data_IF_682734344848
#
_entry.id   IF_682734344848
#
_cell.length_a   1.000
_cell.length_b   1.000
_cell.length_c   1.000
_cell.angle_alpha   90.00
_cell.angle_beta   90.00
_cell.angle_gamma   90.00
#
_symmetry.space_group_name_H-M   'P 1'
#
loop_
_entity.id
_entity.type
_entity.pdbx_description
1 polymer ?
#
# COMPACT_ATOMS: atom_id res chain seq x y z
N UNK A 1 -11.99 9.63 5.39
CA UNK A 1 -11.88 8.15 4.71
C UNK A 1 -11.77 7.97 3.64
N UNK A 2 -12.55 8.37 2.61
CA UNK A 2 -12.92 8.24 1.20
C UNK A 2 -11.77 8.62 0.36
N UNK A 3 -12.27 10.24 1.00
CA UNK A 3 -10.56 11.01 0.53
C UNK A 3 -9.23 10.23 0.56
N UNK A 4 -9.40 9.29 1.47
CA UNK A 4 -8.12 8.73 1.90
C UNK A 4 -7.73 7.65 1.22
N UNK A 5 -8.60 7.16 0.78
CA UNK A 5 -8.90 6.19 -0.25
C UNK A 5 -8.43 6.25 -1.94
N UNK A 6 -8.63 7.92 -2.59
CA UNK A 6 -8.25 7.72 -3.66
C UNK A 6 -6.59 7.85 -3.94
N UNK A 7 -6.13 6.93 -4.85
CA UNK A 7 -4.98 7.23 -4.90
C UNK A 7 -4.68 8.55 -5.93
N UNK A 8 -3.51 9.46 -5.31
CA UNK A 8 -3.20 10.70 -5.52
C UNK A 8 -2.57 10.84 -6.99
N UNK A 9 -3.15 10.88 -7.89
CA UNK A 9 -2.53 10.55 -9.50
C UNK A 9 -1.06 11.46 -9.40
N UNK A 10 -0.68 12.22 -8.39
CA UNK A 10 0.76 12.54 -8.41
C UNK A 10 1.78 12.03 -7.11
N UNK A 11 1.03 10.58 -6.93
CA UNK A 11 1.95 10.24 -6.17
C UNK A 11 3.04 9.38 -6.47
N UNK A 12 4.32 9.66 -6.66
CA UNK A 12 5.40 7.97 -6.69
C UNK A 12 5.46 7.26 -5.27
N UNK A 13 6.18 5.77 -5.73
CA UNK A 13 6.49 5.14 -5.30
C UNK A 13 8.26 4.80 -5.36
N UNK A 14 8.98 5.37 -4.00
CA UNK A 14 10.62 4.97 -3.94
C UNK A 14 10.96 3.60 -3.49
N UNK A 15 12.14 3.09 -3.82
CA UNK A 15 12.73 2.19 -3.29
C UNK A 15 13.87 2.91 -2.77
N UNK A 16 13.89 3.26 -1.15
CA UNK A 16 15.14 3.81 -0.33
C UNK A 16 15.75 2.92 0.56
N UNK A 17 17.27 2.30 0.27
CA UNK A 17 17.84 1.18 0.93
C UNK A 17 18.49 2.46 2.02
N UNK A 18 18.12 1.55 2.98
CA UNK A 18 18.74 1.81 4.97
C UNK A 18 19.93 2.02 4.66
N UNK A 19 21.09 2.30 4.17
CA UNK A 19 22.68 2.00 4.11
C UNK A 19 23.03 1.15 3.24
N UNK A 20 24.01 0.40 3.71
CA UNK A 20 25.34 -0.40 2.68
C UNK A 20 25.00 -1.62 3.33
N UNK A 21 25.23 -2.89 2.30
CA UNK A 21 25.16 -4.51 3.07
C UNK A 21 23.68 -4.78 2.87
N UNK A 22 22.54 -4.32 2.21
CA UNK A 22 20.97 -4.80 2.03
C UNK A 22 20.44 -4.46 3.34
N UNK A 23 20.66 -2.90 4.40
CA UNK A 23 19.56 -2.02 5.01
C UNK A 23 20.04 -2.13 6.44
N UNK A 24 21.60 -1.79 6.64
CA UNK A 24 22.13 -1.18 7.95
C UNK A 24 21.34 -0.83 8.70
N UNK A 25 20.77 0.30 8.37
CA UNK A 25 20.04 1.57 9.02
C UNK A 25 18.48 1.11 8.90
N UNK A 26 17.88 0.26 8.49
CA UNK A 26 16.79 -0.51 8.36
C UNK A 26 15.61 -0.39 9.98
N UNK A 27 16.63 -0.61 10.76
CA UNK A 27 16.03 -0.10 12.44
C UNK A 27 15.98 0.80 12.90
N UNK A 28 16.97 1.72 12.14
CA UNK A 28 17.01 3.25 12.49
C UNK A 28 16.16 4.53 11.77
N UNK A 29 15.78 3.80 10.48
CA UNK A 29 14.81 5.06 9.94
C UNK A 29 13.53 4.36 10.42
N UNK A 30 13.39 2.81 10.58
CA UNK A 30 11.76 2.19 10.74
C UNK A 30 11.38 3.14 11.97
N UNK A 31 12.17 3.43 13.26
CA UNK A 31 12.13 3.62 14.74
C UNK A 31 11.98 4.78 14.97
N UNK A 32 12.82 5.74 14.41
CA UNK A 32 12.56 7.23 14.48
C UNK A 32 12.13 7.77 13.23
N UNK A 33 11.04 7.19 12.65
CA UNK A 33 10.27 7.57 11.25
C UNK A 33 10.86 8.74 10.64
N UNK A 34 11.85 8.29 10.01
CA UNK A 34 13.14 9.12 8.94
C UNK A 34 13.27 8.04 7.73
N UNK A 35 13.61 8.16 6.70
CA UNK A 35 14.55 7.75 5.95
C UNK A 35 15.34 9.11 5.58
N UNK A 36 17.21 8.46 5.49
CA UNK A 36 18.50 9.13 5.22
C UNK A 36 19.34 9.19 3.76
N UNK A 37 19.73 9.65 3.29
CA UNK A 37 20.98 8.87 2.34
C UNK A 37 22.31 9.50 3.00
N UNK A 38 23.08 8.88 2.81
CA UNK A 38 24.49 9.35 3.05
C UNK A 38 25.27 9.71 2.09
N UNK A 39 25.22 10.11 0.60
CA UNK A 39 25.72 10.28 -0.15
C UNK A 39 26.74 11.79 0.10
N UNK A 40 26.32 12.62 0.71
CA UNK A 40 26.47 13.80 1.39
C UNK A 40 27.48 13.68 2.30
N UNK A 41 27.41 12.80 3.00
CA UNK A 41 27.78 13.69 4.47
C UNK A 41 29.85 13.65 4.74
N UNK A 42 30.16 13.47 3.36
CA UNK A 42 31.55 13.76 3.62
C UNK A 42 31.87 15.04 3.21
N UNK A 43 31.07 15.53 2.82
CA UNK A 43 30.58 17.08 2.23
C UNK A 43 30.52 17.99 3.31
N UNK A 44 31.03 18.84 3.77
CA UNK A 44 30.49 19.65 5.11
C UNK A 44 29.87 20.74 4.24
N UNK A 45 28.78 20.80 5.38
CA UNK A 45 27.73 21.77 5.09
C UNK A 45 27.14 22.88 6.42
N UNK A 46 27.15 23.82 5.80
CA UNK A 46 26.94 25.07 7.61
C UNK A 46 25.41 24.92 7.55
N UNK A 47 24.47 23.92 7.68
CA UNK A 47 23.04 23.87 7.92
C UNK A 47 22.80 23.82 9.49
N UNK A 48 21.93 24.25 10.20
CA UNK A 48 21.45 24.21 11.63
C UNK A 48 20.73 22.64 11.50
N UNK A 49 20.50 22.25 12.59
CA UNK A 49 19.60 20.71 12.56
C UNK A 49 18.06 21.38 12.31
N UNK A 50 17.36 20.35 11.44
CA UNK A 50 16.02 20.38 11.04
C UNK A 50 15.81 21.44 10.18
N UNK A 51 16.86 22.24 9.72
CA UNK A 51 16.79 22.87 8.23
C UNK A 51 15.93 22.64 6.92
N UNK A 52 15.28 22.93 7.53
CA UNK A 52 14.47 22.48 5.60
C UNK A 52 15.18 23.01 3.83
N UNK A 53 15.27 22.38 3.71
CA UNK A 53 16.11 22.27 2.30
C UNK A 53 15.08 22.95 1.08
N UNK A 54 15.60 24.67 0.94
CA UNK A 54 15.08 24.83 -0.31
C UNK A 54 15.61 24.63 -1.67
N UNK A 55 14.96 24.77 -2.42
CA UNK A 55 15.80 23.94 -3.83
C UNK A 55 17.25 25.10 -4.44
N UNK A 56 17.33 25.98 -4.11
CA UNK A 56 18.49 26.56 -3.94
C UNK A 56 19.67 25.45 -3.12
N UNK A 57 19.35 25.37 -2.09
CA UNK A 57 20.16 24.54 -0.88
C UNK A 57 20.45 23.16 -1.81
N UNK A 58 19.50 22.27 -2.33
CA UNK A 58 19.62 21.26 -2.97
C UNK A 58 20.37 21.21 -4.07
N UNK A 59 20.18 22.31 -5.21
CA UNK A 59 21.14 22.26 -6.12
C UNK A 59 22.22 23.00 -5.85
N UNK A 60 23.00 23.38 -4.50
CA UNK A 60 24.36 23.71 -3.80
C UNK A 60 25.03 22.11 -3.51
N UNK A 61 24.17 21.91 -2.97
CA UNK A 61 24.25 20.37 -2.05
C UNK A 61 24.74 19.51 -3.33
N UNK A 62 23.77 18.93 -4.55
CA UNK A 62 24.25 18.21 -5.52
C UNK A 62 25.80 18.31 -6.32
N UNK A 63 25.54 19.65 -6.30
CA UNK A 63 27.38 20.18 -7.25
C UNK A 63 28.36 20.61 -6.27
N UNK A 64 28.04 20.69 -4.71
CA UNK A 64 29.13 20.55 -4.19
C UNK A 64 29.64 19.05 -3.64
N UNK A 65 28.84 17.99 -3.52
CA UNK A 65 29.14 16.21 -3.71
C UNK A 65 30.00 16.14 -5.19
N UNK A 66 29.25 16.40 -6.51
CA UNK A 66 29.61 16.29 -7.67
C UNK A 66 30.79 16.93 -7.62
N UNK A 67 31.65 18.35 -6.95
CA UNK A 67 32.79 18.87 -7.61
C UNK A 67 34.09 18.22 -6.16
N UNK A 68 33.13 17.85 -4.90
CA UNK A 68 34.41 17.26 -3.87
C UNK A 68 34.79 15.68 -4.43
N UNK A 69 33.89 14.55 -5.07
CA UNK A 69 33.73 13.38 -5.52
C UNK A 69 35.04 13.32 -7.09
N UNK A 70 34.70 14.72 -7.77
CA UNK A 70 36.10 15.16 -8.56
C UNK A 70 37.16 15.47 -8.06
N UNK A 71 37.55 16.16 -7.08
CA UNK A 71 38.83 16.43 -6.44
C UNK A 71 39.34 15.07 -6.11
N UNK A 72 38.29 14.26 -5.65
CA UNK A 72 39.03 12.80 -4.75
C UNK A 72 39.23 11.74 -6.09
N UNK A 73 39.61 12.79 -7.12
CA UNK A 73 39.66 12.05 -8.66
C UNK A 73 38.96 10.07 -9.06
N UNK A 74 37.67 10.45 -8.11
CA UNK A 74 36.38 9.19 -8.29
C UNK A 74 36.11 9.83 -10.38
N UNK A 75 35.93 8.10 -10.58
CA UNK A 75 35.41 7.82 -11.97
C UNK A 75 34.58 8.68 -12.32
N UNK A 76 33.80 9.03 -13.23
CA UNK A 76 33.00 10.20 -13.82
C UNK A 76 31.37 9.31 -13.68
N UNK A 77 31.48 7.70 -13.82
CA UNK A 77 30.27 7.09 -13.83
C UNK A 77 30.21 7.15 -12.27
N UNK A 78 30.60 7.18 -11.36
CA UNK A 78 30.46 7.33 -9.98
C UNK A 78 29.89 8.38 -9.50
N UNK A 79 30.73 9.39 -10.12
CA UNK A 79 30.06 10.93 -9.72
C UNK A 79 28.61 11.29 -10.55
N UNK A 80 28.17 11.05 -11.66
CA UNK A 80 27.28 10.76 -12.07
C UNK A 80 25.99 9.82 -11.58
N UNK A 81 26.28 8.74 -10.92
CA UNK A 81 25.89 7.68 -10.05
C UNK A 81 25.37 8.57 -8.88
N UNK A 82 25.98 8.95 -7.89
CA UNK A 82 25.60 9.59 -6.64
C UNK A 82 25.15 11.03 -7.05
N UNK A 83 25.81 11.89 -7.99
CA UNK A 83 25.03 12.58 -8.42
C UNK A 83 23.23 12.53 -9.12
N UNK A 84 23.22 11.61 -9.42
CA UNK A 84 21.78 10.94 -9.88
C UNK A 84 20.74 10.60 -8.76
N UNK A 85 21.77 9.83 -7.45
CA UNK A 85 20.76 9.60 -6.82
C UNK A 85 19.84 11.15 -5.60
N UNK A 86 21.63 11.91 -5.50
CA UNK A 86 21.44 12.82 -4.72
C UNK A 86 19.87 13.70 -5.47
N UNK A 87 19.81 13.86 -6.72
CA UNK A 87 18.93 14.65 -7.54
C UNK A 87 17.63 14.13 -6.93
N UNK A 88 17.50 12.52 -7.42
CA UNK A 88 16.10 11.30 -6.98
C UNK A 88 15.88 12.72 -5.26
N UNK A 89 16.88 11.82 -4.74
CA UNK A 89 16.77 11.93 -3.01
C UNK A 89 15.92 13.84 -2.68
N UNK A 90 16.74 14.31 -3.51
CA UNK A 90 16.63 15.39 -2.94
C UNK A 90 15.25 16.39 -3.67
N UNK A 91 15.05 16.26 -4.83
CA UNK A 91 14.47 17.06 -5.76
C UNK A 91 12.92 16.26 -6.63
N UNK A 92 12.81 14.94 -6.40
CA UNK A 92 12.06 14.84 -7.12
C UNK A 92 11.41 14.00 -5.84
N UNK A 93 11.60 13.02 -4.78
CA UNK A 93 10.80 12.66 -3.38
C UNK A 93 10.31 13.91 -3.13
N UNK A 94 8.83 13.74 -2.62
CA UNK A 94 7.86 14.51 -1.98
C UNK A 94 6.99 13.99 -1.35
N UNK A 95 6.34 15.29 -0.15
CA UNK A 95 5.04 15.05 0.79
C UNK A 95 4.21 13.99 -0.19
N UNK A 96 3.65 12.88 0.76
CA UNK A 96 2.83 12.08 0.06
C UNK A 96 3.39 10.90 -0.86
N UNK A 97 4.48 10.87 -1.47
CA UNK A 97 5.23 9.74 -1.89
C UNK A 97 5.03 8.71 -1.05
N UNK A 98 5.38 7.15 -1.46
CA UNK A 98 5.25 6.18 -0.69
C UNK A 98 6.97 5.71 -1.05
N UNK A 99 7.46 5.24 0.08
CA UNK A 99 9.19 4.95 0.29
C UNK A 99 8.68 3.65 1.00
N UNK A 100 9.33 2.55 0.02
CA UNK A 100 9.74 0.90 0.67
C UNK A 100 11.23 1.21 0.86
N UNK A 101 11.32 0.25 1.98
CA UNK A 101 12.69 -0.06 2.20
C UNK A 101 12.77 -1.74 3.16
N UNK A 102 14.18 -2.19 2.31
CA UNK A 102 13.94 -3.76 2.58
C UNK A 102 15.14 -3.89 3.68
N UNK A 103 15.34 -5.30 4.40
CA UNK A 103 16.33 -5.49 4.95
C UNK A 103 15.84 -7.31 5.05
N UNK A 104 16.85 -7.91 4.16
CA UNK A 104 17.25 -9.42 4.29
C UNK A 104 15.81 -9.78 3.90
N UNK A 105 15.05 -10.89 4.69
CA UNK A 105 13.57 -11.04 4.66
C UNK A 105 12.76 -10.03 5.35
N UNK A 106 12.48 -8.98 5.53
CA UNK A 106 11.93 -7.84 6.22
C UNK A 106 11.58 -6.77 4.90
N UNK A 107 10.40 -5.99 4.54
CA UNK A 107 10.47 -4.77 4.44
C UNK A 107 9.45 -4.40 4.82
N UNK A 108 9.51 -2.59 4.58
CA UNK A 108 8.41 -2.11 5.58
C UNK A 108 8.10 -0.68 4.05
N UNK A 109 7.02 -0.47 4.27
CA UNK A 109 6.74 0.78 3.29
C UNK A 109 6.08 2.29 4.41
N UNK A 110 6.26 3.64 4.09
CA UNK A 110 5.94 4.35 5.08
C UNK A 110 5.76 5.69 3.83
N UNK A 111 5.13 6.29 4.34
CA UNK A 111 4.55 7.84 3.62
C UNK A 111 5.61 9.06 4.12
N UNK A 112 5.83 9.93 3.11
CA UNK A 112 6.34 10.86 3.29
C UNK A 112 5.61 11.69 3.97
N UNK A 113 6.24 12.77 5.20
CA UNK A 113 5.35 13.73 5.60
C UNK A 113 5.90 15.29 5.53
N UNK A 114 7.24 14.84 5.47
CA UNK A 114 7.65 16.56 5.56
C UNK A 114 8.53 16.71 4.27
N UNK A 115 9.08 18.06 4.24
CA UNK A 115 9.87 18.06 3.11
C UNK A 115 11.65 17.60 2.99
N UNK A 116 12.29 17.71 2.38
CA UNK A 116 13.59 17.17 2.89
C UNK A 116 14.48 18.16 3.79
N UNK A 117 14.52 17.72 4.52
CA UNK A 117 15.95 18.96 5.41
C UNK A 117 16.93 17.82 5.99
N UNK A 118 17.84 18.76 6.48
CA UNK A 118 19.23 18.86 7.18
C UNK A 118 19.20 18.70 8.13
N UNK A 119 19.98 17.41 9.01
CA UNK A 119 20.11 17.38 10.24
C UNK A 119 21.31 16.61 11.08
N UNK A 120 21.95 16.86 11.45
CA UNK A 120 23.66 16.43 12.14
C UNK A 120 23.56 15.60 13.28
N UNK A 121 22.04 15.83 13.61
CA UNK A 121 21.49 14.59 15.22
C UNK A 121 22.37 12.72 14.75
N UNK A 122 22.54 12.32 15.55
CA UNK A 122 22.76 11.16 15.32
C UNK A 122 21.23 10.34 15.20
N UNK A 123 20.66 9.16 14.31
CA UNK A 123 19.86 8.21 14.41
C UNK A 123 20.31 7.23 14.98
N UNK A 124 18.97 7.09 16.21
CA UNK A 124 19.75 5.58 16.72
C UNK A 124 18.37 4.56 17.21
N UNK A 125 18.70 3.43 17.13
CA UNK A 125 17.74 2.03 17.09
C UNK A 125 16.88 2.52 18.69
N UNK A 126 15.69 1.79 18.37
CA UNK A 126 15.10 1.83 19.98
C UNK A 126 15.49 1.23 20.91
N UNK A 127 16.21 0.47 21.00
CA UNK A 127 16.66 -0.50 21.85
C UNK A 127 18.07 0.18 22.02
N UNK A 128 18.43 1.41 21.88
CA UNK A 128 19.65 1.82 22.83
C UNK A 128 19.94 1.89 23.93
N UNK A 129 20.12 1.21 24.90
CA UNK A 129 20.42 0.88 26.66
C UNK A 129 21.81 1.99 26.59
N UNK A 130 22.03 2.33 27.39
CA UNK A 130 23.58 3.17 27.61
C UNK A 130 24.16 1.79 28.17
N UNK A 131 24.08 0.81 28.24
CA UNK A 131 24.93 -0.61 28.15
C UNK A 131 24.91 -1.64 26.67
N UNK A 132 24.30 -0.97 26.18
CA UNK A 132 24.07 -1.50 24.54
C UNK A 132 25.10 -0.46 23.81
N UNK A 133 26.01 0.09 23.98
CA UNK A 133 27.08 1.07 23.19
C UNK A 133 28.11 0.04 22.26
N UNK A 134 28.04 -1.32 22.33
CA UNK A 134 28.84 -1.85 21.51
C UNK A 134 27.16 -2.76 20.69
N UNK A 135 26.45 -2.44 20.37
CA UNK A 135 25.72 -3.48 19.17
C UNK A 135 25.47 -3.11 18.01
N UNK A 136 25.43 -1.11 17.71
CA UNK A 136 25.19 -0.68 16.48
C UNK A 136 25.41 0.64 16.85
N UNK A 137 25.82 1.18 14.87
CA UNK A 137 26.65 2.22 14.89
C UNK A 137 25.48 2.89 14.68
N UNK A 138 25.68 4.36 15.41
CA UNK A 138 24.87 5.10 15.01
C UNK A 138 24.60 6.00 13.66
N UNK A 139 23.75 5.62 12.78
CA UNK A 139 23.17 6.58 11.34
C UNK A 139 23.72 8.10 11.56
N UNK A 140 23.99 8.75 10.81
CA UNK A 140 24.76 9.40 10.81
C UNK A 140 24.49 10.51 9.67
N UNK A 141 23.69 10.41 8.31
CA UNK A 141 22.80 10.18 7.58
C UNK A 141 22.41 11.62 7.53
N UNK A 142 23.12 13.06 6.90
CA UNK A 142 22.53 14.12 7.12
C UNK A 142 21.66 14.57 6.50
N UNK A 143 21.07 14.15 5.51
CA UNK A 143 19.70 14.70 4.37
C UNK A 143 18.70 14.02 4.69
N UNK A 144 17.13 14.15 5.36
CA UNK A 144 16.47 13.05 5.81
C UNK A 144 15.30 13.74 5.53
N UNK A 145 14.11 12.46 5.62
CA UNK A 145 12.67 12.74 5.30
C UNK A 145 11.97 11.98 6.27
N UNK A 146 10.90 13.08 7.12
CA UNK A 146 10.19 12.37 7.90
C UNK A 146 9.14 11.53 7.22
N UNK A 147 8.99 9.75 7.86
CA UNK A 147 8.45 9.42 7.33
C UNK A 147 7.37 8.29 8.10
N UNK A 148 5.97 8.46 8.06
CA UNK A 148 5.33 7.27 8.74
C UNK A 148 4.92 6.41 8.30
N UNK A 149 5.57 5.24 8.86
CA UNK A 149 5.93 3.88 8.23
C UNK A 149 4.54 2.78 8.48
N UNK A 150 4.17 2.04 7.66
CA UNK A 150 3.38 1.39 8.05
C UNK A 150 3.91 0.02 8.76
N UNK A 151 3.05 -0.80 8.81
CA UNK A 151 3.43 -2.53 8.90
C UNK A 151 4.98 -3.22 8.47
N UNK A 152 5.76 -3.65 9.16
CA UNK A 152 6.89 -4.77 8.79
C UNK A 152 6.14 -5.71 8.37
N UNK A 153 6.39 -6.60 6.96
CA UNK A 153 6.15 -7.33 6.67
C UNK A 153 7.40 -8.69 6.22
N UNK A 154 6.98 -9.87 6.40
CA UNK A 154 7.85 -10.76 5.57
C UNK A 154 8.06 -10.41 4.08
N UNK A 155 9.03 -10.65 3.16
CA UNK A 155 9.45 -9.84 1.93
C UNK A 155 9.18 -11.28 0.81
N UNK A 156 8.91 -12.37 1.57
CA UNK A 156 8.34 -13.49 0.90
C UNK A 156 7.40 -13.51 0.22
N UNK A 157 6.32 -12.54 0.49
CA UNK A 157 4.92 -11.97 0.71
C UNK A 157 4.58 -11.41 -0.36
N UNK A 158 5.89 -10.56 -0.48
CA UNK A 158 5.91 -9.53 -1.68
C UNK A 158 5.97 -9.99 -2.94
N UNK A 159 4.83 -9.14 -4.11
CA UNK A 159 4.29 -9.89 -5.73
C UNK A 159 6.23 -9.52 -6.54
N UNK A 160 6.34 -10.69 -7.09
CA UNK A 160 7.60 -11.44 -7.98
C UNK A 160 7.91 -10.27 -8.42
N UNK A 161 7.02 -9.43 -9.39
CA UNK A 161 7.21 -8.69 -10.24
C UNK A 161 8.13 -7.17 -8.93
N UNK A 162 7.63 -6.90 -8.46
CA UNK A 162 8.23 -5.91 -7.48
C UNK A 162 9.62 -6.69 -6.19
N UNK A 163 9.75 -7.89 -5.83
CA UNK A 163 10.86 -8.26 -5.93
C UNK A 163 12.60 -8.29 -6.02
N UNK A 164 12.19 -8.50 -7.65
CA UNK A 164 13.46 -8.07 -8.29
C UNK A 164 14.11 -6.91 -8.45
N UNK A 165 12.78 -5.85 -8.34
CA UNK A 165 13.29 -4.28 -8.47
C UNK A 165 13.93 -3.70 -7.04
N UNK A 166 13.20 -4.36 -5.92
CA UNK A 166 14.33 -4.26 -4.39
C UNK A 166 15.37 -5.36 -4.66
N UNK A 167 15.65 -5.83 -5.43
CA UNK A 167 17.65 -6.63 -5.48
C UNK A 167 18.36 -5.32 -6.27
N UNK A 168 17.94 -3.90 -6.75
CA UNK A 168 18.05 -2.59 -7.13
C UNK A 168 19.86 -2.78 -6.68
N UNK A 169 21.25 -2.39 -7.02
CA UNK A 169 22.23 -2.09 -5.97
C UNK A 169 21.91 -0.49 -5.97
N UNK A 170 20.87 0.09 -6.68
CA UNK A 170 20.94 2.03 -6.17
C UNK A 170 20.22 2.32 -4.80
N UNK A 171 21.60 2.79 -4.27
CA UNK A 171 20.03 3.60 -2.93
C UNK A 171 19.02 3.95 -3.23
N UNK A 172 18.85 4.64 -4.13
CA UNK A 172 17.19 5.32 -4.62
C UNK A 172 16.57 4.98 -5.90
N UNK A 173 15.77 4.22 -6.18
CA UNK A 173 14.90 4.04 -7.41
C UNK A 173 13.55 4.42 -7.61
N UNK A 174 13.20 4.93 -8.49
CA UNK A 174 12.05 4.69 -8.68
C UNK A 174 10.90 3.83 -9.17
N UNK A 175 10.02 3.81 -8.58
CA UNK A 175 9.24 2.85 -8.99
C UNK A 175 8.31 2.96 -9.94
N UNK A 176 8.13 2.79 -11.01
CA UNK A 176 7.76 3.70 -11.99
C UNK A 176 6.51 2.88 -13.33
N UNK A 177 7.33 1.65 -12.90
CA UNK A 177 6.50 0.76 -14.41
C UNK A 177 4.83 0.52 -13.93
N UNK A 178 4.42 0.34 -14.52
CA UNK A 178 2.81 0.24 -13.92
C UNK A 178 2.35 -1.05 -13.41
N UNK A 179 3.18 -1.94 -14.13
CA UNK A 179 2.76 -3.54 -13.10
C UNK A 179 3.51 -3.58 -11.71
N UNK A 180 4.41 -2.94 -11.36
CA UNK A 180 5.09 -2.63 -10.29
C UNK A 180 4.19 -2.06 -9.27
N UNK A 181 3.92 -0.67 -9.79
CA UNK A 181 2.77 0.54 -8.81
C UNK A 181 1.71 -0.41 -8.79
N UNK A 182 1.12 -0.96 -9.77
CA UNK A 182 -0.08 -1.99 -9.61
C UNK A 182 -0.19 -2.96 -8.20
N UNK A 183 1.34 -4.01 -8.60
CA UNK A 183 0.98 -4.85 -7.58
C UNK A 183 1.66 -4.01 -5.56
N UNK A 184 1.94 -2.80 -5.82
CA UNK A 184 2.38 -2.35 -5.13
C UNK A 184 1.34 -1.37 -4.13
N UNK A 185 0.36 -1.24 -4.97
CA UNK A 185 -1.14 -0.34 -4.68
C UNK A 185 -1.48 -1.98 -4.07
N UNK A 186 -2.04 -2.91 -4.50
CA UNK A 186 -2.32 -3.72 -3.88
C UNK A 186 -2.23 -4.63 -2.71
N UNK A 187 -0.82 -4.42 -2.61
CA UNK A 187 0.04 -4.75 -1.29
C UNK A 187 -0.12 -3.80 -0.21
N UNK A 188 -0.07 -2.63 -0.49
CA UNK A 188 -0.20 -1.76 0.54
C UNK A 188 -1.62 -1.05 1.17
N UNK A 189 -3.10 -1.63 0.22
CA UNK A 189 -4.23 -0.58 0.16
C UNK A 189 -4.84 -1.91 -0.31
N UNK A 190 -5.90 -2.17 0.58
CA UNK A 190 -6.94 -3.14 0.84
C UNK A 190 -8.64 -2.68 -0.78
N UNK A 191 -8.36 -1.47 -0.82
CA UNK A 191 -9.27 -1.43 -1.43
C UNK A 191 -9.07 0.41 -1.71
N UNK A 192 -8.36 0.65 -2.99
CA UNK A 192 -8.41 1.92 -3.99
C UNK A 192 -9.09 2.34 -4.95
N UNK A 193 -8.62 3.37 -5.46
CA UNK A 193 -9.63 4.24 -6.60
C UNK A 193 -8.46 4.72 -7.53
N UNK A 194 -8.38 3.82 -8.60
CA UNK A 194 -8.03 4.90 -10.01
C UNK A 194 -9.46 5.98 -10.63
N UNK A 195 -8.93 6.59 -11.53
CA UNK A 195 -9.82 7.04 -12.41
C UNK A 195 -10.54 6.37 -13.46
N UNK A 196 -10.15 4.96 -13.36
CA UNK A 196 -10.67 4.20 -14.53
C UNK A 196 -11.29 2.89 -13.28
N UNK A 197 -11.04 2.92 -12.44
CA UNK A 197 -11.30 1.58 -11.69
C UNK A 197 -11.74 1.54 -10.36
N UNK A 198 -12.36 0.76 -10.07
CA UNK A 198 -12.25 0.31 -8.17
C UNK A 198 -11.17 -0.95 -8.20
N UNK A 199 -10.38 -0.80 -7.00
CA UNK A 199 -9.30 -2.23 -7.08
C UNK A 199 -9.67 -2.38 -6.02
N UNK A 200 -9.71 -3.77 -5.47
CA UNK A 200 -9.59 -4.57 -4.10
C UNK A 200 -8.47 -5.75 -4.26
N UNK A 201 -8.13 -5.85 -2.99
CA UNK A 201 -7.35 -7.24 -2.87
C UNK A 201 -8.07 -7.75 -1.50
N UNK A 202 -8.64 -9.35 -2.45
CA UNK A 202 -9.22 -10.15 -0.78
C UNK A 202 -7.77 -11.12 -0.44
N UNK A 203 -8.21 -11.15 0.75
CA UNK A 203 -7.09 -12.48 1.44
C UNK A 203 -7.94 -13.60 1.27
N UNK A 204 -7.41 -14.67 0.62
CA UNK A 204 -7.60 -16.21 1.61
C UNK A 204 -6.50 -16.52 2.20
N UNK A 205 -7.00 -16.70 3.65
CA UNK A 205 -6.06 -16.84 4.53
C UNK A 205 -5.97 -18.42 4.78
N UNK A 206 -6.60 -19.06 4.35
CA UNK A 206 -6.45 -20.87 5.10
C UNK A 206 -5.73 -21.11 4.55
N UNK A 207 -4.55 -22.26 5.21
CA UNK A 207 -3.60 -23.15 4.89
C UNK A 207 -4.26 -24.88 4.36
N UNK A 208 -5.75 -24.83 4.38
CA UNK A 208 -5.62 -26.12 4.06
C UNK A 208 -6.26 -25.91 2.25
N UNK A 209 -5.99 -27.15 1.77
CA UNK A 209 -6.47 -27.70 0.25
C UNK A 209 -7.77 -26.98 -0.11
N UNK A 210 -7.81 -25.97 -1.04
CA UNK A 210 -9.28 -25.19 -1.11
C UNK A 210 -9.80 -26.18 -1.89
N UNK A 211 -10.99 -26.46 -2.24
CA UNK A 211 -11.60 -27.03 -2.80
C UNK A 211 -12.13 -26.56 -4.57
N UNK A 212 -12.15 -26.98 -5.17
CA UNK A 212 -12.49 -26.12 -6.59
C UNK A 212 -13.95 -25.61 -6.43
N UNK A 213 -15.05 -26.11 -5.58
CA UNK A 213 -16.36 -25.80 -5.26
C UNK A 213 -16.10 -24.36 -4.54
N UNK A 214 -15.29 -24.29 -3.55
CA UNK A 214 -15.41 -23.13 -3.07
C UNK A 214 -14.89 -22.16 -3.79
N UNK A 215 -13.96 -22.24 -4.76
CA UNK A 215 -13.29 -20.91 -5.57
C UNK A 215 -14.62 -20.40 -6.26
N UNK A 216 -15.26 -21.38 -7.27
CA UNK A 216 -16.60 -21.60 -7.83
C UNK A 216 -17.69 -20.54 -7.29
N UNK A 217 -17.85 -20.72 -6.16
CA UNK A 217 -18.46 -19.97 -4.91
C UNK A 217 -18.52 -18.70 -4.78
N UNK A 218 -17.33 -18.57 -4.66
CA UNK A 218 -16.41 -16.86 -4.05
C UNK A 218 -16.53 -16.42 -5.70
N UNK A 219 -16.00 -17.20 -6.61
CA UNK A 219 -16.35 -16.02 -7.94
C UNK A 219 -17.67 -15.89 -7.80
N UNK A 220 -18.68 -16.66 -8.00
CA UNK A 220 -20.37 -16.11 -8.07
C UNK A 220 -20.66 -14.98 -7.19
N UNK A 221 -19.61 -14.98 -5.87
CA UNK A 221 -19.62 -13.86 -4.78
C UNK A 221 -19.29 -12.62 -5.77
N UNK A 222 -18.32 -12.59 -6.09
CA UNK A 222 -17.54 -11.69 -7.29
C UNK A 222 -18.83 -11.04 -8.52
N UNK A 223 -19.37 -11.76 -8.85
CA UNK A 223 -19.90 -11.48 -10.16
C UNK A 223 -21.68 -10.84 -9.59
N UNK A 224 -21.60 -11.06 -8.63
CA UNK A 224 -22.80 -10.49 -8.12
C UNK A 224 -22.31 -9.31 -7.51
N UNK A 225 -20.76 -9.11 -6.90
CA UNK A 225 -20.79 -7.61 -6.52
C UNK A 225 -20.34 -6.78 -8.19
N UNK A 226 -20.36 -7.43 -9.01
CA UNK A 226 -20.02 -6.91 -10.35
C UNK A 226 -21.49 -6.26 -10.90
N UNK A 227 -22.63 -7.41 -10.96
CA UNK A 227 -23.54 -6.87 -11.03
C UNK A 227 -24.49 -5.46 -10.02
N UNK A 228 -24.03 -5.83 -8.93
CA UNK A 228 -24.17 -4.44 -8.03
C UNK A 228 -23.34 -3.23 -8.57
N UNK A 229 -21.96 -3.40 -8.71
CA UNK A 229 -21.35 -2.17 -9.81
C UNK A 229 -22.40 -1.92 -10.79
N UNK A 230 -22.86 -2.35 -11.77
CA UNK A 230 -23.68 -2.16 -12.53
C UNK A 230 -24.92 -1.79 -12.29
N UNK A 231 -25.29 -2.07 -11.37
CA UNK A 231 -26.53 -1.35 -10.30
C UNK A 231 -26.43 0.00 -10.30
N UNK A 232 -25.05 0.42 -9.16
CA UNK A 232 -24.98 1.30 -9.15
C UNK A 232 -24.25 2.49 -10.08
N UNK A 233 -23.59 1.92 -11.06
CA UNK A 233 -23.69 2.92 -12.54
C UNK A 233 -25.02 3.81 -12.80
N UNK A 234 -25.81 2.39 -12.66
CA UNK A 234 -27.10 2.74 -13.22
C UNK A 234 -28.30 4.32 -12.61
N UNK A 235 -28.16 4.11 -11.22
CA UNK A 235 -28.55 4.90 -10.36
C UNK A 235 -28.37 6.09 -11.15
N UNK A 236 -29.12 7.52 -11.29
CA UNK A 236 -28.75 8.82 -10.87
C UNK A 236 -27.72 9.27 -10.10
N UNK A 237 -27.36 10.91 -10.17
CA UNK A 237 -26.09 10.75 -9.33
C UNK A 237 -26.47 11.29 -7.77
N UNK A 238 -28.31 10.75 -7.50
CA UNK A 238 -28.47 11.23 -6.47
C UNK A 238 -28.86 9.10 -5.92
N UNK A 239 -28.92 9.17 -5.00
CA UNK A 239 -28.71 8.07 -4.71
C UNK A 239 -29.96 7.86 -3.59
N UNK A 240 -31.35 8.80 -3.99
CA UNK A 240 -32.34 8.59 -3.40
C UNK A 240 -33.13 7.60 -4.05
N UNK A 241 -32.70 7.01 -4.92
CA UNK A 241 -33.16 5.53 -6.06
C UNK A 241 -33.03 4.37 -5.43
N UNK A 242 -31.90 3.88 -4.71
CA UNK A 242 -31.08 2.90 -4.44
C UNK A 242 -32.13 2.61 -3.15
N UNK A 243 -32.56 1.07 -3.72
CA UNK A 243 -33.41 -0.02 -2.96
C UNK A 243 -33.32 -1.49 -3.29
N UNK A 244 -33.39 -2.04 -2.63
CA UNK A 244 -33.61 -3.57 -2.43
C UNK A 244 -34.53 -3.88 -3.73
N UNK A 245 -35.73 -3.78 -3.64
CA UNK A 245 -36.42 -4.12 -4.99
C UNK A 245 -35.48 -3.40 -6.32
N UNK A 246 -35.12 -2.55 -6.37
CA UNK A 246 -34.27 -1.87 -7.29
C UNK A 246 -33.08 -2.73 -7.62
N UNK A 247 -32.41 -2.96 -7.01
CA UNK A 247 -31.02 -4.06 -6.75
C UNK A 247 -31.66 -5.20 -7.46
N UNK A 248 -32.51 -6.29 -6.67
CA UNK A 248 -33.35 -7.29 -7.16
C UNK A 248 -34.15 -7.38 -8.86
N UNK A 249 -34.15 -5.96 -9.16
CA UNK A 249 -34.81 -5.88 -10.72
C UNK A 249 -34.28 -5.81 -11.73
N UNK A 250 -33.02 -5.30 -11.32
CA UNK A 250 -31.46 -5.05 -12.10
C UNK A 250 -30.94 -6.42 -12.08
N UNK A 251 -30.76 -7.44 -11.35
CA UNK A 251 -30.27 -8.32 -11.58
C UNK A 251 -31.06 -9.20 -12.15
N UNK A 252 -32.60 -9.52 -12.02
CA UNK A 252 -33.48 -10.18 -12.79
C UNK A 252 -32.87 -10.36 -14.18
N UNK A 253 -33.42 -8.51 -14.55
CA UNK A 253 -33.18 -8.14 -15.99
C UNK A 253 -32.06 -8.40 -16.89
N UNK A 254 -30.29 -8.75 -15.99
CA UNK A 254 -29.42 -8.10 -16.55
C UNK A 254 -28.65 -9.55 -16.43
N UNK A 255 -28.93 -9.98 -15.44
CA UNK A 255 -27.65 -11.49 -14.82
C UNK A 255 -27.37 -12.66 -16.61
N UNK A 256 -28.27 -12.36 -16.97
CA UNK A 256 -28.21 -13.81 -18.57
C UNK A 256 -27.11 -13.33 -19.53
N UNK A 257 -27.35 -11.64 -19.78
CA UNK A 257 -27.41 -10.66 -20.76
C UNK A 257 -25.99 -9.58 -20.85
N UNK A 258 -26.03 -9.60 -19.24
CA UNK A 258 -24.45 -8.21 -18.94
C UNK A 258 -23.54 -9.11 -19.03
N UNK A 259 -22.44 -7.85 -19.59
CA UNK A 259 -21.06 -8.29 -19.99
C UNK A 259 -20.60 -8.05 -18.37
N UNK A 260 -20.32 -9.55 -18.14
CA UNK A 260 -18.83 -9.22 -17.17
C UNK A 260 -17.73 -9.25 -17.28
N UNK A 261 -16.85 -8.13 -16.78
CA UNK A 261 -16.08 -7.22 -17.24
C UNK A 261 -14.36 -7.03 -15.75
N UNK A 262 -15.36 -7.86 -14.89
CA UNK A 262 -14.48 -7.61 -13.40
C UNK A 262 -13.05 -9.32 -14.24
N UNK A 263 -11.94 -8.22 -13.92
CA UNK A 263 -10.36 -9.20 -14.14
C UNK A 263 -10.73 -9.48 -12.71
N UNK A 264 -9.76 -11.02 -12.66
CA UNK A 264 -8.80 -11.06 -11.54
C UNK A 264 -7.33 -11.98 -11.63
N UNK A 265 -6.41 -11.25 -10.96
CA UNK A 265 -5.36 -12.04 -10.62
C UNK A 265 -5.05 -13.03 -9.41
N UNK A 266 -5.15 -13.91 -9.88
CA UNK A 266 -4.69 -15.04 -8.40
C UNK A 266 -3.41 -15.35 -8.86
N UNK A 267 -2.53 -15.38 -7.40
CA UNK A 267 -1.79 -16.20 -7.02
C UNK A 267 -2.14 -17.65 -6.33
N UNK A 268 -2.20 -18.72 -7.02
CA UNK A 268 -2.96 -20.11 -7.00
C UNK A 268 -1.86 -20.59 -5.66
N UNK A 269 -1.80 -20.10 -4.24
CA UNK A 269 -1.35 -20.42 -2.98
C UNK A 269 -2.37 -20.39 -2.04
N UNK A 270 -2.38 -21.02 -0.86
CA UNK A 270 -3.10 -20.94 -0.10
C UNK A 270 -2.27 -20.77 1.32
N UNK A 271 -1.75 -20.32 2.11
CA UNK A 271 -2.67 -18.74 2.01
C UNK A 271 -2.07 -17.42 0.55
N UNK A 272 -3.10 -16.92 0.21
CA UNK A 272 -2.40 -16.17 -1.15
C UNK A 272 -3.88 -14.83 -0.89
N UNK A 273 -3.59 -14.18 -2.25
CA UNK A 273 -4.20 -12.69 -2.65
C UNK A 273 -4.71 -12.61 -3.71
N UNK A 274 -6.24 -12.11 -3.85
CA UNK A 274 -6.42 -12.10 -5.16
C UNK A 274 -6.59 -10.32 -5.18
N UNK A 275 -6.20 -9.93 -6.69
CA UNK A 275 -6.28 -8.89 -6.97
C UNK A 275 -7.55 -8.76 -7.78
N UNK A 276 -8.43 -7.41 -7.91
CA UNK A 276 -9.69 -7.67 -8.17
C UNK A 276 -9.97 -6.06 -9.13
N UNK A 277 -10.55 -6.22 -9.63
CA UNK A 277 -10.76 -4.76 -11.07
C UNK A 277 -12.00 -4.52 -11.73
N UNK A 278 -12.92 -3.51 -10.44
CA UNK A 278 -14.16 -3.31 -10.91
C UNK A 278 -14.53 -2.06 -11.55
N UNK A 279 -15.47 -2.01 -12.59
CA UNK A 279 -15.55 -0.64 -13.52
C UNK A 279 -15.78 0.57 -12.11
N UNK A 280 -14.97 2.24 -12.73
CA UNK A 280 -15.30 3.30 -12.33
C UNK A 280 -16.79 3.78 -11.51
N UNK A 281 -16.90 4.72 -10.97
CA UNK A 281 -18.32 5.35 -11.01
C UNK A 281 -18.07 7.39 -11.46
N UNK A 282 -17.00 7.19 -11.65
CA UNK A 282 -16.92 8.41 -13.02
C UNK A 282 -17.17 9.90 -12.07
N UNK A 283 -15.96 9.17 -10.83
CA UNK A 283 -15.56 10.41 -10.10
C UNK A 283 -16.92 10.61 -9.19
N UNK A 284 -17.79 9.79 -9.09
CA UNK A 284 -18.70 9.68 -8.30
C UNK A 284 -18.81 9.47 -6.61
N UNK A 285 -18.51 10.04 -5.75
CA UNK A 285 -17.90 9.59 -4.60
C UNK A 285 -19.11 9.03 -3.73
N UNK A 286 -20.14 9.40 -3.79
CA UNK A 286 -21.41 8.72 -2.87
C UNK A 286 -21.26 7.14 -3.72
N UNK A 287 -21.65 6.94 -5.36
CA UNK A 287 -21.36 5.99 -5.52
C UNK A 287 -20.40 4.78 -5.21
N UNK A 288 -18.93 5.19 -5.15
CA UNK A 288 -17.80 4.68 -4.84
C UNK A 288 -17.95 4.53 -3.20
N UNK A 289 -18.84 5.13 -2.51
CA UNK A 289 -18.77 5.05 -1.41
C UNK A 289 -19.86 3.76 -0.85
N UNK A 290 -20.70 3.72 -1.19
CA UNK A 290 -21.99 2.93 -1.52
C UNK A 290 -21.66 1.28 -1.61
N UNK A 291 -20.55 0.96 -2.76
CA UNK A 291 -20.07 -0.09 -3.61
C UNK A 291 -18.97 -0.48 -2.32
N UNK A 292 -18.10 0.68 -1.82
CA UNK A 292 -17.18 -0.05 -0.71
C UNK A 292 -17.81 -0.57 0.20
N UNK A 293 -18.90 0.04 0.84
CA UNK A 293 -19.41 -0.31 2.16
C UNK A 293 -20.15 -1.89 1.83
N UNK A 294 -20.74 -1.79 0.59
CA UNK A 294 -21.21 -3.31 0.70
C UNK A 294 -20.08 -4.47 0.43
N UNK A 295 -19.08 -4.34 -0.23
CA UNK A 295 -17.85 -5.20 -0.39
C UNK A 295 -17.36 -5.36 1.56
N UNK A 296 -17.28 -4.30 2.12
CA UNK A 296 -16.52 -4.35 3.03
C UNK A 296 -17.53 -5.13 3.93
N UNK A 297 -18.78 -4.71 4.06
CA UNK A 297 -20.08 -5.56 4.78
C UNK A 297 -19.89 -7.31 4.38
N UNK A 298 -19.79 -7.37 3.22
CA UNK A 298 -19.51 -8.58 2.61
C UNK A 298 -18.35 -9.51 3.62
N UNK A 299 -17.22 -9.36 3.28
CA UNK A 299 -15.83 -9.80 3.65
C UNK A 299 -15.39 -9.37 5.12
N UNK A 300 -15.63 -8.71 5.54
CA UNK A 300 -15.59 -7.67 6.58
C UNK A 300 -16.28 -7.39 7.82
N UNK A 301 -17.60 -8.06 8.16
CA UNK A 301 -18.73 -7.94 8.97
C UNK A 301 -18.80 -7.47 10.08
N UNK A 302 -17.23 -7.03 10.48
CA UNK A 302 -17.44 -6.60 12.27
C UNK A 302 -18.47 -5.07 11.95
N UNK A 303 -19.44 -4.63 12.18
CA UNK A 303 -20.10 -4.06 12.43
C UNK A 303 -20.20 -2.49 12.90
N UNK A 304 -18.85 -2.53 13.89
CA UNK A 304 -18.54 -1.13 14.22
C UNK A 304 -17.89 -0.54 13.26
N UNK A 305 -17.06 -1.41 12.35
CA UNK A 305 -16.24 -0.36 11.24
C UNK A 305 -16.74 -0.14 10.14
N UNK A 306 -17.86 -0.41 10.40
CA UNK A 306 -19.11 -0.50 8.82
C UNK A 306 -19.68 1.46 9.15
N UNK A 307 -19.98 1.27 9.92
CA UNK A 307 -20.83 2.37 10.84
C UNK A 307 -19.95 3.58 10.96
N UNK A 308 -18.78 3.38 11.38
CA UNK A 308 -17.78 5.03 10.86
C UNK A 308 -17.23 4.97 9.81
N UNK A 309 -17.36 3.68 8.55
CA UNK A 309 -17.05 4.18 7.26
C UNK A 309 -18.17 5.03 6.83
N UNK A 310 -19.25 4.52 7.21
CA UNK A 310 -20.42 5.34 6.02
C UNK A 310 -20.58 6.83 6.54
N UNK A 311 -21.19 7.51 5.12
CA UNK A 311 -21.65 9.07 5.24
C UNK A 311 -23.05 8.94 6.49
N UNK A 312 -22.94 10.12 7.01
CA UNK A 312 -24.44 10.31 7.23
C UNK A 312 -25.53 10.05 6.92
N UNK A 313 -25.62 10.08 5.31
CA UNK A 313 -26.49 10.51 4.45
C UNK A 313 -26.70 9.30 3.33
N UNK A 314 -26.16 8.34 3.72
CA UNK A 314 -26.03 6.73 2.92
C UNK A 314 -27.18 6.37 3.95
N UNK A 315 -28.10 5.50 3.19
CA UNK A 315 -28.95 4.50 3.77
C UNK A 315 -28.38 3.30 4.48
N UNK A 316 -28.24 2.93 5.63
CA UNK A 316 -27.21 1.96 6.01
C UNK A 316 -27.90 0.41 5.91
N UNK A 317 -29.72 1.39 6.27
CA UNK A 317 -30.79 -0.42 5.95
C UNK A 317 -30.80 -0.99 4.89
N UNK A 318 -30.59 -0.02 3.28
CA UNK A 318 -30.28 -0.40 2.41
C UNK A 318 -28.90 -1.28 1.78
N UNK A 319 -27.87 -0.65 2.79
CA UNK A 319 -26.49 -1.66 2.26
C UNK A 319 -26.92 -3.13 2.78
N UNK A 320 -27.46 -2.86 4.55
CA UNK A 320 -27.82 -4.09 4.55
C UNK A 320 -28.34 -5.34 4.28
N UNK A 321 -29.80 -4.79 3.71
CA UNK A 321 -30.56 -5.22 3.04
C UNK A 321 -29.74 -5.98 1.66
N UNK A 322 -29.25 -4.60 0.45
CA UNK A 322 -28.67 -5.91 -0.63
C UNK A 322 -27.48 -6.53 -0.24
N UNK A 323 -26.70 -6.12 1.07
CA UNK A 323 -25.70 -7.37 1.09
C UNK A 323 -25.89 -8.81 1.64
N UNK A 324 -27.06 -8.72 2.53
CA UNK A 324 -28.20 -10.01 2.92
C UNK A 324 -28.82 -10.86 1.50
N UNK A 325 -29.01 -9.70 0.55
CA UNK A 325 -29.29 -10.22 -0.81
C UNK A 325 -28.21 -11.03 -1.22
N UNK A 326 -27.32 -10.61 -1.48
CA UNK A 326 -25.78 -10.84 -2.04
C UNK A 326 -25.80 -12.33 -1.55
N UNK A 327 -25.86 -12.85 0.34
CA UNK A 327 -25.30 -13.60 1.02
C UNK A 327 -26.15 -14.66 0.74
N UNK A 328 -27.51 -14.45 0.50
CA UNK A 328 -28.30 -15.49 0.35
C UNK A 328 -28.63 -16.09 -1.09
N UNK A 329 -28.09 -15.64 -2.10
CA UNK A 329 -28.14 -15.78 -3.28
C UNK A 329 -26.74 -16.89 -3.79
N UNK A 330 -25.82 -16.61 -2.65
CA UNK A 330 -24.71 -17.77 -2.27
C UNK A 330 -24.80 -18.43 -1.41
N UNK A 331 -25.50 -19.50 -1.54
CA UNK A 331 -25.38 -20.86 -0.72
C UNK A 331 -24.35 -21.22 0.12
N UNK A 332 -24.92 -20.90 1.48
CA UNK A 332 -24.12 -20.76 2.73
C UNK A 332 -22.47 -19.77 2.60
N UNK A 333 -22.93 -18.93 1.81
CA UNK A 333 -21.99 -17.39 1.65
C UNK A 333 -20.82 -17.09 3.23
N UNK A 334 -21.76 -17.13 4.29
CA UNK A 334 -20.72 -17.06 5.51
C UNK A 334 -19.90 -18.47 6.03
N UNK A 335 -20.30 -19.23 5.90
CA UNK A 335 -19.84 -20.82 6.32
C UNK A 335 -18.17 -20.73 5.09
N UNK A 336 -18.54 -20.26 4.09
CA UNK A 336 -17.57 -20.22 2.41
C UNK A 336 -16.59 -19.23 3.02
N UNK A 337 -16.87 -18.05 3.42
CA UNK A 337 -15.90 -17.08 3.66
C UNK A 337 -14.70 -17.46 5.18
N UNK A 338 -15.74 -18.20 6.24
CA UNK A 338 -14.99 -18.61 7.62
C UNK A 338 -14.04 -19.76 7.03
N UNK A 339 -14.29 -21.07 6.13
CA UNK A 339 -14.14 -21.54 5.65
C UNK A 339 -12.71 -21.57 5.25
N UNK A 340 -12.84 -20.26 4.27
CA UNK A 340 -11.46 -20.15 3.28
C UNK A 340 -10.74 -18.94 4.16
N UNK A 341 -11.08 -18.61 5.10
CA UNK A 341 -10.80 -17.18 5.86
C UNK A 341 -11.04 -15.82 5.12
N UNK A 342 -11.56 -15.89 4.36
CA UNK A 342 -11.66 -14.48 3.24
C UNK A 342 -11.98 -13.30 3.98
N UNK A 343 -11.02 -12.56 3.96
CA UNK A 343 -11.42 -11.02 4.49
C UNK A 343 -10.36 -9.93 3.32
N UNK A 344 -10.89 -8.52 3.26
CA UNK A 344 -10.04 -7.55 3.09
C UNK A 344 -8.81 -7.47 4.19
N UNK A 345 -7.85 -7.41 3.73
CA UNK A 345 -6.40 -7.22 4.70
C UNK A 345 -6.52 -5.94 5.27
N UNK A 346 -5.74 -5.94 6.22
CA UNK A 346 -5.40 -4.48 7.20
C UNK A 346 -4.72 -3.42 6.26
N UNK A 347 -5.13 -1.99 5.93
CA UNK A 347 -4.26 -1.05 5.60
C UNK A 347 -3.37 -1.25 6.28
N UNK A 348 -2.38 -0.93 5.51
CA UNK A 348 -1.16 -0.73 5.68
C UNK A 348 -0.73 0.64 5.90
N UNK A 349 -0.75 1.50 5.43
CA UNK A 349 -0.98 2.60 4.73
C UNK A 349 -2.11 3.54 4.68
N UNK A 350 -2.18 4.60 4.75
CA UNK A 350 -3.56 5.45 4.60
C UNK A 350 -3.20 6.45 3.13
N UNK A 351 -4.19 5.86 2.21
CA UNK A 351 -4.38 5.78 0.93
C UNK A 351 -4.14 7.74 0.74
N UNK A 352 -4.75 8.50 1.90
CA UNK A 352 -4.35 10.11 1.53
C UNK A 352 -3.99 10.48 2.99
N UNK A 353 -4.20 11.83 3.63
CA UNK A 353 -3.47 12.87 3.99
C UNK A 353 -3.67 12.50 5.89
N UNK A 354 -4.86 11.80 6.50
CA UNK A 354 -4.73 11.98 7.38
C UNK A 354 -5.59 11.06 8.62
N UNK A 355 -4.70 9.74 8.46
CA UNK A 355 -5.25 8.52 9.37
C UNK A 355 -4.34 7.96 10.08
N UNK A 356 -4.52 7.62 11.32
CA UNK A 356 -3.49 7.26 11.98
C UNK A 356 -3.97 5.64 11.91
N UNK A 357 -2.72 4.88 11.84
CA UNK A 357 -2.62 3.69 11.47
C UNK A 357 -2.96 2.86 12.69
N UNK A 358 -3.79 2.59 13.51
CA UNK A 358 -3.77 1.67 14.54
C UNK A 358 -2.58 0.60 14.62
N UNK A 359 -1.99 0.74 15.66
CA UNK A 359 -0.85 -0.41 15.74
C UNK A 359 -1.77 -1.89 16.37
N UNK A 360 -1.96 -2.34 15.51
CA UNK A 360 -2.31 -3.93 15.66
C UNK A 360 -1.12 -5.00 15.23
N UNK A 361 -0.67 -5.54 15.48
CA UNK A 361 0.58 -6.61 15.37
C UNK A 361 -0.33 -7.83 14.77
N UNK A 362 -1.46 -7.86 14.70
CA UNK A 362 -1.75 -9.19 14.14
C UNK A 362 -3.67 -8.31 13.16
N UNK A 363 -2.97 -8.81 11.76
CA UNK A 363 -4.37 -8.28 10.68
C UNK A 363 -5.33 -9.65 11.07
N UNK A 364 -5.29 -10.52 12.50
CA UNK A 364 -6.58 -11.19 12.73
C UNK A 364 -6.09 -12.86 11.63
N UNK A 365 -5.20 -12.60 10.85
CA UNK A 365 -5.07 -13.69 9.55
C UNK A 365 -3.56 -14.00 10.24
N UNK A 366 -3.49 -14.63 11.06
CA UNK A 366 -1.38 -15.48 11.31
C UNK A 366 -0.88 -15.61 10.12
N UNK A 367 0.35 -14.86 10.35
CA UNK A 367 1.67 -14.65 9.06
C UNK A 367 1.23 -16.20 8.73
N UNK A 368 1.20 -16.51 7.77
CA UNK A 368 1.63 -18.32 7.56
C UNK A 368 2.80 -18.32 7.12
N UNK A 369 3.11 -19.86 7.79
CA UNK A 369 4.56 -20.08 7.64
C UNK A 369 5.33 -20.30 6.44
N UNK A 370 6.43 -19.92 6.51
CA UNK A 370 7.08 -19.99 4.75
C UNK A 370 7.17 -21.47 4.41
N UNK A 371 6.54 -21.53 3.27
CA UNK A 371 6.47 -22.93 2.36
C UNK A 371 7.69 -23.63 2.63
N UNK A 372 8.10 -24.65 3.26
CA UNK A 372 8.86 -25.33 3.28
C UNK A 372 9.08 -26.06 1.53
N UNK A 373 10.39 -25.79 0.90
CA UNK A 373 10.69 -25.99 -0.43
C UNK A 373 11.14 -27.71 -0.27
N UNK A 374 10.61 -28.66 0.49
CA UNK A 374 10.87 -30.33 0.36
C UNK A 374 9.30 -30.50 0.00
N UNK A 375 8.18 -29.38 -0.11
CA UNK A 375 6.88 -30.45 -0.68
C UNK A 375 6.81 -29.88 -1.99
N UNK A 376 7.66 -29.63 -2.89
CA UNK A 376 8.01 -29.41 -4.37
C UNK A 376 7.94 -30.55 -5.22
#
# INVERSE_FOLDING_TARGET
MFENNYLSPIRNYWFVRSGQDGGEFFEHFNNSSVIAIGHADETPFNFTNGHILTDKNKDEIINAVKVYLRNRRKKPSVVGNIGGQLTRFLKEIKKDDIIVTVKGDRIVAGKVVSDCYYSSEAIHPHHYTDDDKQASEPCRYTLRFNVKWGKRKDRGLVPYNLEKTLRTPLTVAHLNKEDQVAALNHWLFPVYYTNEQIRCTLKIATTQQIQNRQLTRLSLALDELELLSGYVNSLEDDLNNLSISGYKSFVRTNEESYVYTLTAQHLFMSPGYQFLQFASFENNTAKTILFTAVLYSLFNPDAAAMAEMLPPDLPVEEVQHITASIKNKISNFDALRESLSVGLPEPDLSPSNDSAILESTDDGFGDGEAIDDSML
#
